data_IF_374401898664
#
_entry.id   IF_374401898664
#
_cell.length_a   1.000
_cell.length_b   1.000
_cell.length_c   1.000
_cell.angle_alpha   90.00
_cell.angle_beta   90.00
_cell.angle_gamma   90.00
#
_symmetry.space_group_name_H-M   'P 1'
#
loop_
_entity.id
_entity.type
_entity.pdbx_description
1 polymer ?
#
# COMPACT_ATOMS: atom_id res chain seq x y z
N UNK A 1 4.77 -6.58 18.93
CA UNK A 1 4.10 -6.50 20.57
C UNK A 1 4.12 -7.57 21.40
N UNK A 2 4.42 -7.45 22.87
CA UNK A 2 3.35 -8.42 23.52
C UNK A 2 2.52 -7.18 24.05
N UNK A 3 1.26 -7.38 23.74
CA UNK A 3 -0.31 -6.51 24.72
C UNK A 3 -0.42 -7.96 25.44
N UNK A 4 -0.14 -7.97 26.94
CA UNK A 4 -0.72 -8.56 27.92
C UNK A 4 -2.11 -8.45 27.01
N UNK A 5 -2.36 -10.19 27.03
CA UNK A 5 -3.60 -10.87 26.35
C UNK A 5 -4.02 -10.54 25.22
N UNK A 6 -3.90 -9.58 24.41
CA UNK A 6 -4.48 -9.88 22.82
C UNK A 6 -3.07 -10.08 22.00
N UNK A 7 -3.45 -11.20 21.43
CA UNK A 7 -2.37 -11.89 20.22
C UNK A 7 -2.46 -11.19 19.17
N UNK A 8 -1.33 -10.17 18.73
CA UNK A 8 -1.40 -9.61 17.70
C UNK A 8 -0.23 -10.08 16.68
N UNK A 9 -0.35 -11.23 15.77
CA UNK A 9 0.52 -11.71 14.85
C UNK A 9 0.21 -13.31 14.71
N UNK A 10 -0.85 -13.67 14.60
CA UNK A 10 -1.62 -15.23 14.40
C UNK A 10 -1.00 -15.64 12.80
N UNK A 11 -0.54 -14.88 12.00
CA UNK A 11 -0.24 -15.64 11.01
C UNK A 11 1.12 -16.21 11.03
N UNK A 12 1.62 -16.54 11.62
CA UNK A 12 3.23 -16.91 11.72
C UNK A 12 3.69 -17.62 13.08
N UNK A 13 2.70 -19.11 13.20
CA UNK A 13 2.84 -19.76 14.83
C UNK A 13 4.53 -19.65 14.50
N UNK A 14 4.64 -19.79 15.71
CA UNK A 14 6.41 -19.92 16.16
C UNK A 14 7.47 -18.89 15.94
N UNK A 15 6.58 -18.22 15.10
CA UNK A 15 7.72 -17.10 15.08
C UNK A 15 7.42 -15.55 15.52
N UNK A 16 8.52 -14.98 15.77
CA UNK A 16 8.10 -13.07 15.92
C UNK A 16 8.94 -12.18 15.65
N UNK A 17 8.59 -11.18 14.72
CA UNK A 17 9.29 -9.62 14.47
C UNK A 17 9.16 -9.09 15.77
N UNK A 18 9.92 -8.22 16.08
CA UNK A 18 9.59 -6.83 17.01
C UNK A 18 9.81 -5.78 16.50
N UNK A 19 9.56 -4.63 16.55
CA UNK A 19 10.10 -3.22 16.39
C UNK A 19 9.27 -2.58 17.97
N UNK A 20 10.63 -2.09 18.46
CA UNK A 20 10.51 -1.12 19.51
C UNK A 20 9.57 0.09 19.05
N UNK A 21 8.08 0.57 19.51
CA UNK A 21 7.21 1.54 19.15
C UNK A 21 7.92 2.66 20.29
N UNK A 22 8.05 3.96 19.20
CA UNK A 22 8.46 5.10 20.13
C UNK A 22 7.23 6.02 20.12
N UNK A 23 6.30 6.14 19.22
CA UNK A 23 4.62 6.95 19.72
C UNK A 23 4.07 6.19 18.77
N UNK A 24 2.98 6.13 19.15
CA UNK A 24 1.35 5.83 18.11
C UNK A 24 1.15 7.29 17.78
N UNK A 25 1.11 6.88 16.11
CA UNK A 25 0.96 8.20 15.67
C UNK A 25 -0.93 8.48 15.47
N UNK A 26 -1.44 7.38 14.95
CA UNK A 26 -2.67 6.86 14.30
C UNK A 26 -2.94 5.32 14.76
N UNK A 27 -4.38 5.07 14.99
CA UNK A 27 -5.42 3.93 15.79
C UNK A 27 -6.52 4.20 15.33
N UNK A 28 -6.94 3.42 14.27
CA UNK A 28 -8.16 3.40 14.06
C UNK A 28 -9.34 2.07 13.21
N UNK A 29 -10.50 1.69 13.36
CA UNK A 29 -10.96 0.50 13.08
C UNK A 29 -11.99 0.89 11.72
N UNK A 30 -11.18 0.93 10.71
CA UNK A 30 -12.43 1.19 9.50
C UNK A 30 -13.42 -0.09 9.62
N UNK A 31 -14.49 0.44 8.22
CA UNK A 31 -15.07 -0.81 8.01
C UNK A 31 -14.67 -1.85 7.52
N UNK A 32 -13.61 -1.82 7.00
CA UNK A 32 -12.44 -2.77 6.37
C UNK A 32 -11.68 -3.59 7.73
N UNK A 33 -10.89 -2.91 7.91
CA UNK A 33 -9.67 -3.52 9.34
C UNK A 33 -9.15 -2.49 10.11
N UNK A 34 -8.15 -3.25 10.35
CA UNK A 34 -7.87 -2.83 12.11
C UNK A 34 -6.53 -2.03 11.24
N UNK A 35 -6.17 -0.17 11.49
CA UNK A 35 -5.45 0.64 10.89
C UNK A 35 -4.60 0.95 11.91
N UNK A 36 -3.01 0.57 12.15
CA UNK A 36 -2.21 1.10 13.33
C UNK A 36 -1.26 1.96 12.26
N UNK A 37 -0.82 3.23 12.77
CA UNK A 37 0.53 4.00 12.56
C UNK A 37 1.41 4.26 13.02
N UNK A 38 2.38 3.62 13.70
CA UNK A 38 3.68 3.74 14.51
C UNK A 38 4.75 4.55 13.93
N UNK A 39 5.77 5.38 14.94
CA UNK A 39 7.12 5.23 14.80
C UNK A 39 7.46 4.54 15.92
N UNK A 40 8.64 4.32 14.71
CA UNK A 40 9.50 2.84 15.25
C UNK A 40 10.76 4.11 15.58
N UNK A 41 11.72 2.73 16.30
CA UNK A 41 13.45 3.49 17.07
C UNK A 41 13.91 3.24 15.65
N UNK A 42 13.68 2.72 14.65
CA UNK A 42 14.66 2.16 13.59
C UNK A 42 14.50 2.17 11.96
N UNK A 43 13.03 2.23 12.25
CA UNK A 43 12.47 1.90 10.69
C UNK A 43 11.56 3.40 10.27
N UNK A 44 11.67 4.53 11.10
CA UNK A 44 10.36 5.57 10.58
C UNK A 44 9.28 5.15 10.85
N UNK A 45 8.35 5.58 10.17
CA UNK A 45 6.57 5.48 10.72
C UNK A 45 6.64 3.85 10.10
N UNK A 46 5.43 3.38 10.17
CA UNK A 46 5.19 2.15 10.13
C UNK A 46 3.62 1.75 9.90
N UNK A 47 2.79 1.48 8.64
CA UNK A 47 1.71 0.90 8.75
C UNK A 47 1.38 -0.43 8.99
N UNK A 48 0.63 -0.56 9.89
CA UNK A 48 0.26 -1.72 10.04
C UNK A 48 -1.08 -1.89 9.57
N UNK A 49 -1.36 -3.18 9.40
CA UNK A 49 -3.28 -3.53 8.97
C UNK A 49 -3.82 -4.75 9.46
N UNK A 50 -4.92 -5.05 10.15
CA UNK A 50 -5.06 -5.89 10.77
C UNK A 50 -4.07 -6.59 11.53
N UNK A 51 -2.45 -6.30 12.69
CA UNK A 51 -1.74 -6.44 13.03
C UNK A 51 -0.57 -7.26 12.32
N UNK A 52 -0.47 -7.03 11.02
CA UNK A 52 0.38 -7.25 10.05
C UNK A 52 1.01 -5.72 9.17
N UNK A 53 2.58 -5.82 9.67
CA UNK A 53 3.44 -4.99 8.80
C UNK A 53 3.13 -4.88 7.25
N UNK A 54 2.82 -3.71 6.78
CA UNK A 54 2.14 -3.49 5.61
C UNK A 54 3.30 -2.67 4.58
N UNK A 55 4.40 -1.83 5.25
CA UNK A 55 5.45 -0.54 5.29
C UNK A 55 5.75 -0.44 6.28
N UNK A 56 7.36 0.00 6.32
CA UNK A 56 8.39 0.95 7.06
C UNK A 56 8.63 1.89 6.26
N UNK A 57 8.89 2.98 6.58
CA UNK A 57 9.62 3.93 5.77
C UNK A 57 11.25 3.97 5.40
N UNK A 58 12.03 3.26 6.10
CA UNK A 58 12.92 2.97 6.18
C UNK A 58 13.35 2.10 4.43
N UNK A 59 12.45 1.11 4.87
CA UNK A 59 12.49 -0.16 3.82
C UNK A 59 11.62 -0.63 2.43
N UNK A 60 10.51 0.26 2.45
CA UNK A 60 9.46 -0.29 1.59
C UNK A 60 9.76 -0.07 0.23
N UNK A 61 10.97 0.57 -0.23
CA UNK A 61 12.02 0.97 -1.84
C UNK A 61 11.77 -0.51 -1.72
N UNK A 62 12.11 -1.38 -1.33
CA UNK A 62 13.02 -2.70 -1.83
C UNK A 62 11.69 -3.36 -2.21
N UNK A 63 10.24 -3.34 -1.48
CA UNK A 63 8.86 -3.77 -2.06
C UNK A 63 8.48 -3.29 -3.38
N UNK A 64 8.23 -1.82 -3.03
CA UNK A 64 7.71 -1.74 -3.95
C UNK A 64 8.31 -1.13 -5.58
N UNK A 65 9.81 -1.09 -5.22
CA UNK A 65 10.38 -0.81 -6.77
C UNK A 65 10.56 -2.17 -7.28
N UNK A 66 10.19 -3.54 -6.55
CA UNK A 66 10.01 -4.78 -7.08
C UNK A 66 8.29 -5.26 -8.12
N UNK A 67 7.79 -4.63 -6.86
CA UNK A 67 6.13 -5.08 -7.78
C UNK A 67 5.98 -3.97 -8.69
N UNK A 68 6.45 -2.72 -8.97
CA UNK A 68 6.35 -2.12 -10.28
C UNK A 68 7.67 -1.83 -11.57
N UNK A 69 8.80 -1.80 -10.93
CA UNK A 69 9.72 -1.80 -11.92
C UNK A 69 9.52 -3.12 -12.82
N UNK A 70 9.54 -4.53 -12.17
CA UNK A 70 9.49 -5.96 -12.88
C UNK A 70 8.40 -6.02 -14.10
N UNK A 71 7.26 -5.74 -13.60
CA UNK A 71 6.29 -5.48 -14.86
C UNK A 71 6.54 -4.35 -16.03
N UNK A 72 6.86 -3.28 -15.03
CA UNK A 72 7.15 -2.20 -16.22
C UNK A 72 8.39 -2.09 -16.74
N UNK A 73 9.13 -2.84 -16.94
CA UNK A 73 10.16 -3.24 -17.59
C UNK A 73 10.18 -4.40 -18.49
N UNK A 74 9.36 -5.29 -18.14
CA UNK A 74 8.80 -6.51 -19.01
C UNK A 74 7.65 -6.16 -20.32
N UNK A 75 7.26 -5.25 -20.04
CA UNK A 75 6.06 -4.61 -20.82
C UNK A 75 6.76 -3.79 -22.30
N UNK A 76 6.64 -4.09 -23.16
CA UNK A 76 7.25 -3.17 -24.92
C UNK A 76 6.50 -1.73 -24.22
N UNK A 77 5.79 -1.25 -23.83
CA UNK A 77 5.12 -0.08 -24.25
C UNK A 77 4.00 0.00 -23.04
N UNK A 78 4.12 0.27 -21.58
CA UNK A 78 3.48 0.56 -20.56
C UNK A 78 2.91 1.77 -20.23
N UNK A 79 1.29 2.38 -21.06
CA UNK A 79 0.78 3.06 -21.59
C UNK A 79 -0.05 3.83 -20.60
N UNK A 80 -1.36 2.65 -19.82
CA UNK A 80 -1.79 2.38 -18.94
C UNK A 80 -1.76 1.26 -17.96
N UNK A 81 -1.59 1.37 -16.69
CA UNK A 81 -1.32 0.92 -15.41
C UNK A 81 -2.61 0.80 -14.45
N UNK A 82 -3.07 -0.24 -13.74
CA UNK A 82 -3.69 -0.57 -12.81
C UNK A 82 -3.14 -0.89 -12.24
N UNK A 83 -3.42 -0.15 -10.55
CA UNK A 83 -2.87 -0.59 -9.39
C UNK A 83 -3.99 -1.47 -9.26
N UNK A 84 -4.36 -2.57 -8.27
CA UNK A 84 -5.42 -3.26 -7.04
C UNK A 84 -4.64 -2.90 -5.89
N UNK A 85 -4.94 -2.53 -4.87
CA UNK A 85 -4.56 -2.13 -3.67
C UNK A 85 -3.29 -0.78 -3.19
N UNK A 86 -2.61 -1.01 -2.90
CA UNK A 86 -1.54 -0.21 -2.32
C UNK A 86 -1.97 1.06 -2.30
N UNK A 87 -2.93 0.97 -1.11
CA UNK A 87 -3.58 2.50 -0.47
C UNK A 87 -2.10 3.28 0.30
N UNK A 88 -0.94 2.79 0.74
CA UNK A 88 0.10 3.44 0.79
C UNK A 88 0.95 4.41 0.22
N UNK A 89 0.62 4.07 -1.47
CA UNK A 89 1.11 5.23 -2.52
C UNK A 89 2.30 4.42 -2.89
N UNK A 90 3.49 4.05 -2.68
CA UNK A 90 4.21 3.21 -2.75
C UNK A 90 4.68 2.94 -4.20
N UNK A 91 3.96 1.79 -4.49
CA UNK A 91 3.30 1.42 -5.79
C UNK A 91 3.67 2.21 -7.18
N UNK A 92 2.29 3.26 -6.59
CA UNK A 92 2.22 4.66 -7.31
C UNK A 92 2.97 5.57 -8.05
N UNK A 93 4.05 5.46 -6.73
CA UNK A 93 5.04 6.70 -6.92
C UNK A 93 6.08 6.22 -7.96
N UNK A 94 6.31 4.75 -8.14
CA UNK A 94 7.37 4.17 -9.14
C UNK A 94 7.22 3.76 -9.94
N UNK A 95 4.94 3.74 -10.21
CA UNK A 95 5.05 3.15 -11.75
C UNK A 95 5.04 4.97 -12.34
N UNK A 96 4.99 6.07 -12.03
CA UNK A 96 5.05 7.22 -12.61
C UNK A 96 6.34 7.79 -12.48
N UNK A 97 7.53 7.12 -11.97
CA UNK A 97 8.65 7.54 -12.16
C UNK A 97 9.18 6.88 -14.33
N UNK A 98 8.22 6.11 -14.68
CA UNK A 98 8.54 5.73 -16.19
C UNK A 98 7.69 6.31 -17.18
N UNK A 99 8.39 7.35 -18.01
CA UNK A 99 7.80 8.30 -19.12
C UNK A 99 7.10 7.76 -19.96
N UNK A 100 6.92 6.33 -20.47
CA UNK A 100 5.82 5.76 -20.94
C UNK A 100 4.82 6.02 -20.20
N UNK A 101 4.11 5.72 -19.17
CA UNK A 101 3.45 5.81 -18.49
C UNK A 101 2.27 7.42 -18.91
N UNK A 102 1.30 6.93 -19.42
CA UNK A 102 0.02 7.73 -19.69
C UNK A 102 -1.23 7.74 -18.54
N UNK A 103 -1.77 7.26 -18.35
CA UNK A 103 -2.76 6.99 -17.17
C UNK A 103 -2.44 5.66 -16.27
N UNK A 104 -2.63 6.16 -14.70
CA UNK A 104 -2.43 5.33 -14.07
C UNK A 104 -3.90 5.10 -13.45
N UNK A 105 -4.73 3.87 -13.13
CA UNK A 105 -5.90 3.43 -12.43
C UNK A 105 -5.48 2.75 -10.91
N UNK A 106 -5.71 3.65 -9.68
CA UNK A 106 -5.53 2.60 -8.63
C UNK A 106 -7.25 2.17 -8.06
N UNK A 107 -7.34 1.08 -7.38
CA UNK A 107 -8.42 0.75 -6.99
C UNK A 107 -7.73 0.16 -5.66
N UNK A 108 -8.32 1.06 -4.53
CA UNK A 108 -8.22 0.62 -2.75
C UNK A 108 -9.14 0.60 -2.39
N UNK A 109 -10.14 -0.48 -1.55
CA UNK A 109 -11.16 -0.51 -1.08
C UNK A 109 -11.15 0.12 0.25
N UNK A 110 -10.28 0.24 0.91
CA UNK A 110 -10.34 1.28 2.21
C UNK A 110 -9.92 2.49 2.05
N UNK A 111 -10.60 3.66 2.16
CA UNK A 111 -10.44 5.11 1.68
C UNK A 111 -9.85 5.49 2.63
N UNK A 112 -9.90 5.04 4.34
CA UNK A 112 -9.00 5.19 5.27
C UNK A 112 -7.47 5.41 5.29
N UNK A 113 -7.30 3.80 4.65
CA UNK A 113 -5.99 3.63 4.33
C UNK A 113 -5.11 4.45 3.64
N UNK A 114 -6.11 5.47 2.24
CA UNK A 114 -5.52 6.61 1.91
C UNK A 114 -5.29 7.83 2.43
N UNK A 115 -6.04 8.16 3.26
CA UNK A 115 -5.89 9.37 3.74
C UNK A 115 -4.65 8.96 4.90
N UNK A 116 -4.68 8.40 6.10
CA UNK A 116 -3.68 7.94 6.76
C UNK A 116 -2.24 8.11 6.52
N UNK A 117 -2.38 7.01 5.11
CA UNK A 117 -1.21 7.34 4.34
C UNK A 117 -0.20 8.92 4.02
N UNK A 118 -1.76 9.50 3.09
CA UNK A 118 -0.95 11.15 2.91
C UNK A 118 -0.74 11.94 4.30
N UNK A 119 -1.30 11.19 5.49
CA UNK A 119 -1.00 12.19 6.85
C UNK A 119 0.22 11.72 7.13
N UNK A 120 0.37 10.25 7.21
CA UNK A 120 1.79 9.87 7.98
C UNK A 120 3.04 9.64 7.26
N UNK A 121 2.38 8.59 6.04
CA UNK A 121 3.43 8.44 5.41
C UNK A 121 3.29 9.06 3.71
N UNK A 122 3.94 10.32 4.05
CA UNK A 122 4.09 11.76 2.90
C UNK A 122 5.34 10.95 1.98
N UNK A 123 6.35 10.50 2.04
CA UNK A 123 7.31 9.96 1.40
C UNK A 123 7.09 8.90 0.33
N UNK A 124 5.91 8.10 0.44
CA UNK A 124 5.45 6.77 -0.34
C UNK A 124 3.99 7.29 -0.75
N UNK A 125 3.51 8.39 -0.12
CA UNK A 125 1.87 9.00 -0.79
C UNK A 125 2.29 10.04 -1.68
N UNK A 126 3.49 10.20 -2.33
CA UNK A 126 3.59 11.76 -2.68
C UNK A 126 2.94 11.82 -4.27
N UNK A 127 2.66 10.78 -4.60
CA UNK A 127 2.10 10.73 -5.92
C UNK A 127 0.51 11.04 -5.94
N UNK A 128 -0.22 10.51 -5.18
CA UNK A 128 -1.72 10.96 -4.69
C UNK A 128 -2.56 12.01 -5.72
N UNK A 129 -1.48 13.07 -6.27
CA UNK A 129 -2.22 14.37 -6.82
C UNK A 129 -1.63 14.47 -8.21
N UNK A 130 -1.01 13.13 -8.46
CA UNK A 130 -0.46 13.41 -10.02
C UNK A 130 -1.84 13.47 -11.08
N UNK A 131 -1.70 14.42 -12.00
CA UNK A 131 -3.04 14.54 -13.17
C UNK A 131 -3.22 12.85 -13.58
N UNK A 132 -2.11 12.39 -13.63
CA UNK A 132 -2.05 11.05 -14.52
C UNK A 132 -2.97 9.86 -13.71
N UNK A 133 -3.53 10.34 -12.31
CA UNK A 133 -4.11 9.58 -11.20
C UNK A 133 -5.37 9.28 -11.58
N UNK A 134 -6.20 8.59 -11.73
CA UNK A 134 -7.61 8.20 -11.22
C UNK A 134 -7.82 6.72 -10.56
N UNK A 135 -8.05 7.37 -9.35
CA UNK A 135 -8.54 6.59 -7.58
C UNK A 135 -9.71 6.40 -7.73
N UNK A 136 -9.95 5.33 -7.56
CA UNK A 136 -11.37 4.80 -7.04
C UNK A 136 -11.16 3.92 -5.61
N UNK A 137 -12.54 4.46 -5.31
CA UNK A 137 -11.91 3.94 -3.27
C UNK A 137 -13.69 2.70 -3.89
N UNK A 138 -12.70 1.50 -4.08
CA UNK A 138 -14.09 0.53 -4.29
C UNK A 138 -13.61 -0.91 -4.30
N UNK A 139 -13.90 -2.04 -4.23
CA UNK A 139 -13.48 -3.92 -4.52
C UNK A 139 -13.22 -3.88 -6.02
N UNK A 140 -11.67 -4.29 -6.10
CA UNK A 140 -10.99 -4.33 -6.61
C UNK A 140 -11.19 -5.16 -8.02
N UNK A 141 -12.12 -6.48 -7.67
CA UNK A 141 -12.72 -7.50 -7.83
C UNK A 141 -13.96 -6.99 -8.68
N UNK A 142 -15.00 -5.77 -7.87
CA UNK A 142 -15.88 -5.64 -8.76
C UNK A 142 -15.66 -4.34 -9.79
N UNK A 143 -14.45 -3.72 -9.40
CA UNK A 143 -13.91 -2.55 -10.01
C UNK A 143 -13.45 -3.67 -11.82
N UNK A 144 -12.54 -5.06 -11.79
CA UNK A 144 -12.06 -5.51 -12.68
C UNK A 144 -13.54 -6.13 -13.60
N UNK A 145 -14.75 -6.71 -13.35
CA UNK A 145 -16.00 -7.28 -13.26
C UNK A 145 -16.62 -5.56 -14.50
N UNK A 146 -16.53 -4.67 -13.63
CA UNK A 146 -17.18 -3.62 -14.95
C UNK A 146 -16.16 -2.63 -15.79
N UNK A 147 -15.11 -3.13 -15.74
CA UNK A 147 -14.02 -2.33 -16.74
C UNK A 147 -13.86 -3.35 -17.37
N UNK A 148 -13.97 -3.42 -18.66
CA UNK A 148 -13.25 -4.45 -19.80
C UNK A 148 -12.10 -2.92 -20.78
N UNK A 149 -11.72 -2.23 -19.77
CA UNK A 149 -10.55 -1.53 -20.61
C UNK A 149 -8.97 -2.41 -20.34
N UNK A 150 -8.28 -2.30 -21.49
CA UNK A 150 -6.99 -2.81 -21.17
C UNK A 150 -5.96 -2.31 -21.04
N UNK A 151 -5.18 -2.82 -19.27
CA UNK A 151 -4.31 -2.54 -18.91
C UNK A 151 -2.94 -3.67 -18.10
N UNK A 152 -1.86 -2.75 -18.29
CA UNK A 152 -1.04 -3.94 -17.56
C UNK A 152 -1.81 -3.56 -15.91
N UNK A 153 -1.73 -4.62 -15.24
CA UNK A 153 -1.68 -4.86 -13.95
C UNK A 153 -0.55 -5.25 -12.89
N UNK A 154 -0.57 -3.83 -11.45
CA UNK A 154 0.10 -4.26 -10.47
C UNK A 154 -0.63 -4.50 -9.56
N UNK A 155 -0.01 -5.71 -8.78
CA UNK A 155 -1.16 -6.10 -7.43
C UNK A 155 -0.56 -6.05 -6.12
N UNK A 156 -1.31 -5.15 -5.41
CA UNK A 156 -0.78 -5.46 -4.37
C UNK A 156 -2.03 -6.43 -3.18
N UNK A 157 -2.56 -7.84 -3.36
CA UNK A 157 -3.50 -8.36 -2.65
C UNK A 157 -3.39 -9.22 -1.74
N UNK A 158 -3.59 -8.95 -0.65
CA UNK A 158 -3.69 -9.46 0.60
C UNK A 158 -5.47 -10.47 0.65
N UNK A 159 -4.95 -11.94 0.88
CA UNK A 159 -6.43 -12.47 0.82
C UNK A 159 -6.83 -12.10 2.49
N UNK A 160 -8.26 -11.46 2.26
CA UNK A 160 -9.21 -12.06 3.59
C UNK A 160 -10.01 -12.96 3.35
#
# INVERSE_FOLDING_TARGET
MRSDDMSIGGAWPGQAFSLKVKEILYHEKSDYQDILVFKSETYGNVLVLDGIIQATERDEFSYQEMLAHLPMFAHPNPKKVLIIGGGDGGILREVLKHPEVEEVTMCEIDGVVIDVSKRFLPGMSCCFSDPKLKLYCEDGFVFLKNNKVCYMTVSKLWSK
#
